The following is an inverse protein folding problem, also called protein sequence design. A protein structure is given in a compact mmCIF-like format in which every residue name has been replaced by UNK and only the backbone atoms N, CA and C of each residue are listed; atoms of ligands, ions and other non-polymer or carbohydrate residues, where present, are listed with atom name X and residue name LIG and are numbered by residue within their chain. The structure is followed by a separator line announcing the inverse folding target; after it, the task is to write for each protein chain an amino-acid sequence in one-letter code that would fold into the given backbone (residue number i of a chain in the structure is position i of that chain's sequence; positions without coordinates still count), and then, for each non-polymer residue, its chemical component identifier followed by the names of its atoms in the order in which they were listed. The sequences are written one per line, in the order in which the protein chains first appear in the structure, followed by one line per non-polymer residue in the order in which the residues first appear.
data_IF_079045648387
#
_entry.id   IF_079045648387
#
_cell.length_a   1.000
_cell.length_b   1.000
_cell.length_c   1.000
_cell.angle_alpha   90.00
_cell.angle_beta   90.00
_cell.angle_gamma   90.00
#
_symmetry.space_group_name_H-M   'P 1'
#
loop_
_entity.id
_entity.type
_entity.pdbx_description
1 polymer ?
#
# COMPACT_ATOMS: atom_id res chain seq x y z
N UNK A 1 -6.28 14.07 3.36
CA UNK A 1 -6.33 14.14 3.98
C UNK A 1 -6.73 12.45 4.54
N UNK A 2 -6.97 12.35 5.95
CA UNK A 2 -7.32 10.76 6.13
C UNK A 2 -9.09 10.90 6.46
N UNK A 3 -9.35 9.61 5.61
CA UNK A 3 -10.62 9.12 5.56
C UNK A 3 -10.90 7.98 6.13
N UNK A 4 -11.59 7.85 7.27
CA UNK A 4 -12.16 6.69 8.19
C UNK A 4 -13.29 5.66 7.42
N UNK A 5 -13.65 6.13 6.69
CA UNK A 5 -14.25 5.28 5.68
C UNK A 5 -13.58 4.56 4.72
N UNK A 6 -12.19 5.30 4.26
CA UNK A 6 -11.20 4.50 3.52
C UNK A 6 -10.66 3.45 4.27
N UNK A 7 -10.68 4.07 5.50
CA UNK A 7 -9.81 2.83 6.63
C UNK A 7 -10.45 1.80 6.77
N UNK A 8 -12.08 2.22 7.13
CA UNK A 8 -12.48 0.53 7.67
C UNK A 8 -12.99 -0.37 6.31
N UNK A 9 -12.96 0.42 4.65
CA UNK A 9 -12.67 -0.21 3.40
C UNK A 9 -11.78 -1.17 3.58
N UNK A 10 -10.27 -0.49 3.63
CA UNK A 10 -9.19 -1.17 3.67
C UNK A 10 -8.81 -2.59 4.91
N UNK A 11 -9.43 -1.82 5.75
CA UNK A 11 -9.73 -3.10 6.77
C UNK A 11 -10.86 -4.45 6.68
N UNK A 12 -11.45 -4.13 6.14
CA UNK A 12 -12.78 -5.28 5.53
C UNK A 12 -11.79 -5.87 4.35
N UNK A 13 -10.88 -5.19 3.44
CA UNK A 13 -10.44 -5.87 2.76
C UNK A 13 -9.16 -6.86 2.81
N UNK A 14 -8.37 -6.08 4.02
CA UNK A 14 -7.44 -6.76 4.72
C UNK A 14 -7.55 -7.87 5.21
N UNK A 15 -9.02 -8.07 5.30
CA UNK A 15 -9.80 -9.08 6.12
C UNK A 15 -8.87 -10.01 7.18
N UNK A 16 -8.85 -9.04 8.34
CA UNK A 16 -7.24 -9.38 9.38
C UNK A 16 -6.14 -10.23 9.38
N UNK A 17 -6.16 -10.90 8.65
CA UNK A 17 -5.21 -11.85 7.95
C UNK A 17 -3.72 -11.78 7.16
N UNK A 18 -2.82 -12.26 7.75
CA UNK A 18 -1.24 -12.06 7.28
C UNK A 18 -1.09 -12.98 6.42
N UNK A 19 -2.27 -13.45 5.62
CA UNK A 19 -1.98 -14.48 4.12
C UNK A 19 -1.01 -13.42 3.23
N UNK A 20 -0.39 -14.18 2.22
CA UNK A 20 0.48 -13.92 1.29
C UNK A 20 -0.67 -13.24 -0.11
N UNK A 21 -2.00 -12.82 0.23
CA UNK A 21 -2.62 -12.75 -1.34
C UNK A 21 -2.93 -10.86 -0.72
N UNK A 22 -2.74 -10.64 -2.03
CA UNK A 22 -3.01 -8.92 -2.26
C UNK A 22 -3.89 -8.35 -2.24
N UNK A 23 -4.83 -7.49 -1.05
CA UNK A 23 -6.03 -7.32 -1.13
C UNK A 23 -6.75 -6.47 -2.12
N UNK A 24 -7.90 -7.06 -3.04
CA UNK A 24 -7.98 -6.09 -3.82
C UNK A 24 -9.21 -4.98 -3.19
N UNK A 25 -8.39 -4.02 -4.13
CA UNK A 25 -8.94 -2.78 -3.85
C UNK A 25 -10.54 -2.39 -4.36
N UNK A 26 -11.58 -1.80 -3.69
CA UNK A 26 -12.77 -1.25 -3.95
C UNK A 26 -12.62 -1.20 -5.54
N UNK A 27 -13.68 -1.04 -6.33
CA UNK A 27 -14.12 0.03 -7.35
C UNK A 27 -13.84 1.48 -7.42
N UNK A 28 -13.08 2.17 -8.21
CA UNK A 28 -12.75 3.44 -8.26
C UNK A 28 -11.83 3.73 -7.33
N UNK A 29 -11.03 2.95 -6.40
CA UNK A 29 -9.99 3.19 -5.88
C UNK A 29 -8.59 2.01 -6.00
N UNK A 30 -7.71 2.78 -5.76
CA UNK A 30 -6.07 2.31 -5.69
C UNK A 30 -5.74 1.58 -4.26
N UNK A 31 -5.29 0.32 -4.47
CA UNK A 31 -4.58 -0.25 -3.34
C UNK A 31 -3.68 0.09 -3.00
N UNK A 32 -2.69 0.01 -2.11
CA UNK A 32 -0.94 0.34 -1.93
C UNK A 32 -0.77 -0.75 -0.62
N UNK A 33 -0.20 -1.83 -0.87
CA UNK A 33 -0.03 -2.67 -0.08
C UNK A 33 1.26 -2.95 0.10
N UNK A 34 1.57 -3.44 1.42
CA UNK A 34 2.94 -3.90 2.10
C UNK A 34 2.81 -5.21 2.80
N UNK A 35 3.72 -6.31 2.44
CA UNK A 35 4.07 -7.30 3.02
C UNK A 35 5.16 -7.11 3.36
N UNK A 36 5.79 -7.82 4.98
CA UNK A 36 6.89 -8.29 5.87
C UNK A 36 6.77 -9.07 6.89
N UNK A 37 7.27 -10.27 6.80
CA UNK A 37 7.98 -11.34 7.46
C UNK A 37 9.13 -10.76 8.04
N UNK A 38 8.90 -10.72 9.54
CA UNK A 38 10.17 -10.53 10.38
C UNK A 38 10.14 -11.51 11.43
N UNK A 39 11.55 -12.22 11.89
CA UNK A 39 12.16 -12.52 13.24
C UNK A 39 12.25 -11.55 14.81
N UNK A 40 12.46 -10.77 14.21
CA UNK A 40 12.95 -9.18 14.92
C UNK A 40 11.43 -8.65 15.26
N UNK A 41 12.01 -6.74 15.68
CA UNK A 41 11.27 -5.96 16.23
C UNK A 41 9.87 -5.66 15.42
N UNK A 42 8.75 -5.44 15.87
CA UNK A 42 7.19 -5.28 15.49
C UNK A 42 7.58 -4.04 15.07
N UNK A 43 6.87 -3.91 13.48
CA UNK A 43 7.33 -3.20 12.59
C UNK A 43 6.06 -1.94 12.62
N UNK A 44 6.20 -0.92 13.10
CA UNK A 44 4.58 0.00 12.23
C UNK A 44 4.48 0.26 10.88
N UNK A 45 3.57 0.95 10.59
CA UNK A 45 3.29 1.39 9.64
C UNK A 45 4.39 2.53 8.84
N UNK A 46 4.67 3.08 9.87
CA UNK A 46 6.01 4.10 8.96
C UNK A 46 6.93 3.48 8.14
N UNK A 47 7.50 2.06 9.01
CA UNK A 47 8.32 1.22 8.17
C UNK A 47 7.21 0.77 6.55
N UNK A 48 6.02 0.67 6.48
CA UNK A 48 5.33 0.40 4.86
C UNK A 48 5.63 2.16 4.10
N UNK A 49 5.59 3.10 4.85
CA UNK A 49 5.39 4.16 4.14
C UNK A 49 7.15 4.36 3.84
N UNK A 50 8.23 4.09 4.72
CA UNK A 50 9.11 4.51 4.10
C UNK A 50 10.26 3.45 2.74
N UNK A 51 9.21 2.65 2.66
CA UNK A 51 9.70 1.34 1.78
C UNK A 51 9.34 1.57 0.52
N UNK A 52 7.68 1.96 0.69
CA UNK A 52 7.14 2.66 -0.99
C UNK A 52 7.92 4.07 -1.59
N UNK A 53 8.67 4.76 -0.20
CA UNK A 53 9.10 6.04 -0.62
C UNK A 53 10.63 5.70 -0.79
N UNK A 54 11.33 4.61 -0.49
CA UNK A 54 12.30 3.58 -1.32
C UNK A 54 12.03 3.47 -2.56
N UNK A 55 11.14 3.18 -3.16
CA UNK A 55 11.18 2.20 -4.76
C UNK A 55 11.55 3.93 -5.42
N UNK A 56 11.15 4.89 -5.44
CA UNK A 56 12.04 6.14 -6.46
C UNK A 56 13.38 6.00 -6.12
N UNK A 57 14.72 5.68 -5.45
CA UNK A 57 15.86 5.68 -4.93
C UNK A 57 16.19 4.22 -5.66
N UNK A 58 15.61 3.17 -5.99
CA UNK A 58 16.00 2.14 -6.70
C UNK A 58 15.58 1.95 -8.08
N UNK A 59 14.52 2.81 -8.71
CA UNK A 59 13.85 2.37 -9.83
C UNK A 59 13.54 3.81 -10.66
N UNK A 60 13.58 3.45 -11.91
CA UNK A 60 13.54 4.50 -12.85
C UNK A 60 12.25 5.07 -13.06
N UNK A 61 11.60 6.22 -12.75
CA UNK A 61 10.16 6.45 -13.55
C UNK A 61 10.45 6.79 -15.01
N UNK A 62 9.29 5.58 -15.78
CA UNK A 62 8.67 5.81 -17.16
C UNK A 62 8.02 6.66 -17.04
N UNK A 63 8.54 8.10 -18.19
CA UNK A 63 8.08 9.22 -18.93
C UNK A 63 6.16 9.03 -19.14
N UNK A 64 6.37 7.25 -18.91
CA UNK A 64 5.19 6.71 -19.78
C UNK A 64 3.86 6.72 -18.64
N UNK A 65 4.52 6.49 -17.63
CA UNK A 65 3.73 5.67 -16.34
C UNK A 65 3.13 6.74 -15.27
N UNK A 66 2.94 8.00 -15.66
CA UNK A 66 2.37 9.25 -14.86
C UNK A 66 1.52 9.96 -15.66
N UNK A 67 0.13 9.62 -15.89
CA UNK A 67 -0.65 11.16 -16.64
C UNK A 67 -2.09 11.43 -15.57
N UNK A 68 -2.02 12.61 -15.69
CA UNK A 68 -3.32 12.96 -14.70
C UNK A 68 -4.80 12.09 -14.72
N UNK A 69 -4.99 11.25 -15.39
CA UNK A 69 -5.56 10.38 -15.52
C UNK A 69 -5.62 8.61 -15.22
N UNK A 70 -4.24 8.28 -14.99
CA UNK A 70 -4.34 7.10 -14.95
C UNK A 70 -2.49 6.57 -14.64
N UNK A 71 -2.32 5.81 -13.72
CA UNK A 71 -1.08 5.21 -13.65
C UNK A 71 -0.67 4.22 -14.30
N UNK A 72 -0.03 4.18 -16.06
CA UNK A 72 0.26 2.47 -16.68
C UNK A 72 1.34 2.06 -15.54
N UNK A 73 1.86 1.06 -15.52
CA UNK A 73 3.44 0.91 -15.03
C UNK A 73 3.44 -0.16 -15.54
N UNK A 74 4.74 -0.28 -16.36
CA UNK A 74 5.53 -1.01 -17.27
C UNK A 74 6.00 -1.59 -16.28
N UNK A 75 6.75 -1.47 -15.17
CA UNK A 75 7.61 -1.95 -13.86
C UNK A 75 6.58 -2.20 -12.74
N UNK A 76 6.29 -2.95 -11.88
CA UNK A 76 5.56 -3.20 -11.43
C UNK A 76 6.12 -2.53 -9.88
N UNK A 77 7.59 -2.21 -9.65
CA UNK A 77 8.77 -1.97 -8.54
C UNK A 77 8.22 -0.74 -8.75
N UNK A 78 7.67 0.07 -8.98
CA UNK A 78 6.80 1.92 -8.65
C UNK A 78 6.12 1.56 -8.30
N UNK A 79 5.53 1.22 -8.59
CA UNK A 79 3.60 1.54 -8.09
C UNK A 79 2.86 1.71 -6.74
N UNK A 80 3.40 1.58 -5.95
CA UNK A 80 3.23 2.02 -4.32
C UNK A 80 3.68 3.39 -4.12
N UNK A 81 4.77 3.82 -4.35
CA UNK A 81 5.31 5.64 -4.69
C UNK A 81 4.58 6.15 -5.43
N UNK A 82 4.27 5.73 -6.87
CA UNK A 82 4.04 5.67 -8.01
C UNK A 82 2.26 6.34 -7.30
N UNK A 83 1.50 5.64 -6.86
CA UNK A 83 0.13 5.54 -5.86
C UNK A 83 0.25 6.15 -5.29
N UNK A 84 0.83 6.84 -4.25
CA UNK A 84 1.26 7.30 -3.27
C UNK A 84 1.57 9.17 -3.59
N UNK A 85 2.31 9.38 -4.58
CA UNK A 85 2.56 10.13 -5.14
C UNK A 85 1.93 11.64 -5.97
N UNK A 86 0.59 10.77 -6.17
CA UNK A 86 -0.50 11.08 -7.62
C UNK A 86 -0.86 12.30 -6.75
N UNK A 87 -0.95 13.38 -7.67
CA UNK A 87 -1.40 14.97 -7.35
C UNK A 87 -2.67 14.94 -7.09
N UNK A 88 -3.77 14.07 -7.39
CA UNK A 88 -5.32 13.71 -7.72
C UNK A 88 -5.42 13.50 -6.74
N UNK A 89 -4.77 12.83 -5.64
CA UNK A 89 -5.51 12.31 -4.34
C UNK A 89 -5.63 13.04 -3.54
N UNK A 90 -6.76 13.02 -2.71
CA UNK A 90 -7.22 14.37 -1.90
C UNK A 90 -7.71 13.39 -0.36
N UNK A 91 -7.64 11.89 -0.52
CA UNK A 91 -7.72 11.26 1.06
C UNK A 91 -7.46 9.68 0.96
N UNK A 92 -6.89 9.71 1.98
CA UNK A 92 -6.19 8.19 2.49
C UNK A 92 -6.67 7.09 3.57
N UNK A 93 -6.89 6.41 3.84
CA UNK A 93 -7.03 5.48 5.01
C UNK A 93 -6.44 4.24 4.48
N UNK A 94 -5.92 3.61 5.91
CA UNK A 94 -4.78 2.88 5.87
C UNK A 94 -4.97 1.79 6.91
N UNK A 95 -4.92 0.13 6.70
CA UNK A 95 -5.41 -0.79 8.07
C UNK A 95 -3.99 -1.35 7.87
N UNK A 96 -3.61 -1.71 9.04
CA UNK A 96 -2.82 -3.34 9.12
C UNK A 96 -2.96 -4.17 10.42
N UNK A 97 -2.52 -5.61 10.00
CA UNK A 97 -2.24 -6.14 10.95
C UNK A 97 -0.98 -6.87 11.26
N UNK A 98 -0.96 -7.41 12.34
CA UNK A 98 0.10 -8.54 13.05
C UNK A 98 0.16 -9.54 13.48
N UNK A 99 0.17 -10.55 12.74
CA UNK A 99 -0.04 -12.08 12.98
C UNK A 99 1.28 -12.65 13.81
N UNK A 100 1.46 -13.91 13.93
CA UNK A 100 2.05 -14.36 15.12
C UNK A 100 2.16 -15.77 14.33
N UNK A 101 2.99 -15.62 13.55
CA UNK A 101 2.83 -17.52 13.04
C UNK A 101 4.43 -18.42 12.85
N UNK A 102 4.37 -19.32 13.95
CA UNK A 102 5.31 -20.16 14.14
C UNK A 102 6.67 -19.34 14.16
N UNK A 103 7.10 -17.98 14.90
CA UNK A 103 7.68 -17.38 15.86
C UNK A 103 8.27 -16.40 14.95
N UNK A 104 7.56 -16.64 13.71
CA UNK A 104 7.35 -14.99 12.68
C UNK A 104 6.50 -14.25 13.28
N UNK A 105 7.05 -12.73 12.65
CA UNK A 105 5.86 -11.23 12.86
C UNK A 105 5.51 -11.72 11.44
N UNK A 106 4.14 -11.61 11.20
CA UNK A 106 4.11 -11.01 9.83
C UNK A 106 3.02 -9.97 10.03
N UNK A 107 3.40 -8.99 9.77
CA UNK A 107 3.38 -7.11 8.87
C UNK A 107 2.75 -7.08 7.85
N UNK A 108 1.77 -6.88 7.79
CA UNK A 108 0.71 -6.20 6.50
C UNK A 108 0.30 -4.88 6.52
N UNK A 109 0.30 -4.17 5.61
CA UNK A 109 -0.21 -2.96 5.65
C UNK A 109 -1.23 -2.41 4.18
N UNK A 110 -2.37 -2.16 4.47
CA UNK A 110 -2.95 -1.79 3.24
C UNK A 110 -3.63 -0.13 3.84
N UNK A 111 -3.66 0.03 2.64
CA UNK A 111 -4.04 1.81 2.08
C UNK A 111 -5.00 1.78 1.21
N UNK A 112 -5.83 2.17 1.16
CA UNK A 112 -6.64 3.03 -0.20
C UNK A 112 -6.63 4.46 -0.19
N UNK A 113 -6.43 4.55 -1.39
CA UNK A 113 -6.57 6.15 -2.04
C UNK A 113 -8.07 6.48 -3.02
N UNK A 114 -8.44 7.45 -2.74
CA UNK A 114 -9.68 8.25 -3.66
C UNK A 114 -9.52 8.03 -4.90
N UNK A 115 -8.61 7.61 -5.39
CA UNK A 115 -8.35 7.29 -6.79
C UNK A 115 -8.45 6.57 -7.55
N UNK A 116 -8.66 5.71 -8.96
CA UNK A 116 -8.65 4.68 -9.42
C UNK A 116 -7.04 4.11 -10.08
#
# INVERSE_FOLDING_TARGET
EYDCGLEKEAKAALNPSCTSEIPNAPAGKTGIYYSKDIDWDEPEITSAVSEWMEEIQNFAVSDIAISDKEVTFKDNALREYLSLMRPSITKIGCAEVLCKDNGMNKYRAFCLIDQP
#
